data_IF_562823703139
#
_entry.id   IF_562823703139
#
_cell.length_a   1.000
_cell.length_b   1.000
_cell.length_c   1.000
_cell.angle_alpha   90.00
_cell.angle_beta   90.00
_cell.angle_gamma   90.00
#
_symmetry.space_group_name_H-M   'P 1'
#
loop_
_entity.id
_entity.type
_entity.pdbx_description
1 polymer ?
#
# COMPACT_ATOMS: atom_id res chain seq x y z
N UNK A 1 6.88 -8.09 9.28
CA UNK A 1 6.49 -6.70 9.73
C UNK A 1 6.83 -6.48 10.87
N UNK A 2 6.86 -7.64 12.23
CA UNK A 2 7.44 -7.34 13.43
C UNK A 2 8.38 -6.44 13.71
N UNK A 3 9.33 -7.00 13.06
CA UNK A 3 11.07 -6.52 12.92
C UNK A 3 10.77 -4.93 12.34
N UNK A 4 10.15 -4.56 11.67
CA UNK A 4 10.34 -2.88 11.08
C UNK A 4 9.31 -2.43 12.11
N UNK A 5 8.41 -2.89 12.81
CA UNK A 5 7.62 -2.38 14.06
C UNK A 5 8.56 -1.67 15.37
N UNK A 6 9.64 -2.82 15.51
CA UNK A 6 10.54 -2.84 16.47
C UNK A 6 11.47 -1.90 16.22
N UNK A 7 11.70 -1.53 15.11
CA UNK A 7 12.42 -0.65 13.89
C UNK A 7 12.34 0.80 14.46
N UNK A 8 10.75 0.97 14.52
CA UNK A 8 9.59 2.18 14.13
C UNK A 8 10.13 2.63 16.09
N UNK A 9 9.69 1.79 17.20
CA UNK A 9 9.68 1.84 18.28
C UNK A 9 11.12 2.11 18.61
N UNK A 10 12.54 1.37 18.63
CA UNK A 10 13.39 1.88 18.45
C UNK A 10 13.83 3.51 18.05
N UNK A 11 13.34 3.90 16.77
CA UNK A 11 13.50 5.34 16.36
C UNK A 11 12.85 5.97 17.75
N UNK A 12 11.64 5.95 17.60
CA UNK A 12 10.28 6.47 18.47
C UNK A 12 11.52 7.05 19.76
N UNK A 13 12.38 5.84 20.45
CA UNK A 13 12.96 5.96 21.61
C UNK A 13 14.15 6.73 21.90
N UNK A 14 14.61 6.64 20.66
CA UNK A 14 16.12 7.31 20.54
C UNK A 14 16.12 8.41 19.96
N UNK A 15 14.38 9.31 19.76
CA UNK A 15 13.84 10.39 19.60
C UNK A 15 13.26 10.94 20.63
N UNK A 16 12.86 10.20 21.49
CA UNK A 16 12.57 10.46 22.90
C UNK A 16 10.74 11.02 22.66
N UNK A 17 10.62 10.26 21.79
CA UNK A 17 9.02 10.69 21.37
C UNK A 17 8.45 10.28 22.38
N UNK A 18 6.85 10.64 22.42
CA UNK A 18 5.79 10.12 23.52
C UNK A 18 4.41 10.75 22.78
N UNK A 19 3.52 10.41 23.82
CA UNK A 19 1.92 10.33 23.21
C UNK A 19 1.82 11.80 23.44
N UNK A 20 2.51 13.12 23.99
CA UNK A 20 2.39 14.42 23.35
C UNK A 20 2.91 15.23 22.28
N UNK A 21 4.02 14.27 21.47
CA UNK A 21 4.02 14.55 20.44
C UNK A 21 4.85 13.43 19.19
N UNK A 22 4.42 12.19 19.18
CA UNK A 22 4.48 11.66 18.39
C UNK A 22 3.16 11.28 17.34
N UNK A 23 3.31 11.83 16.39
CA UNK A 23 2.34 12.12 14.95
C UNK A 23 2.94 10.52 14.03
N UNK A 24 2.42 9.52 13.95
CA UNK A 24 3.08 8.40 12.90
C UNK A 24 1.93 8.72 11.62
N UNK A 25 2.78 8.83 10.73
CA UNK A 25 2.05 9.06 9.18
C UNK A 25 2.75 7.62 8.24
N UNK A 26 1.89 6.76 7.94
CA UNK A 26 2.34 5.73 6.89
C UNK A 26 1.26 6.04 5.81
N UNK A 27 2.30 5.70 4.43
CA UNK A 27 1.91 6.04 3.20
C UNK A 27 1.52 4.49 2.76
N UNK A 28 1.11 4.09 2.11
CA UNK A 28 0.88 2.38 0.54
C UNK A 28 1.55 2.05 1.75
N UNK A 29 2.88 0.91 1.96
CA UNK A 29 3.68 -0.13 2.99
C UNK A 29 3.40 0.59 3.84
N UNK A 30 3.72 1.16 4.19
CA UNK A 30 4.41 2.00 5.41
C UNK A 30 2.58 2.29 6.03
N UNK A 31 1.56 2.51 5.36
CA UNK A 31 0.00 2.23 6.28
C UNK A 31 0.05 1.07 6.98
N UNK A 32 0.24 -0.19 6.40
CA UNK A 32 0.50 -1.87 7.06
C UNK A 32 0.89 -1.17 8.49
N UNK A 33 2.42 -0.63 8.27
CA UNK A 33 3.54 -0.55 9.17
C UNK A 33 3.07 -0.12 10.51
N UNK A 34 1.89 1.18 9.67
CA UNK A 34 1.05 2.22 10.78
C UNK A 34 0.87 1.20 11.48
N UNK A 35 -0.23 0.75 11.27
CA UNK A 35 -1.41 -0.22 11.53
C UNK A 35 -1.00 -0.84 12.26
N UNK A 36 0.49 -1.58 12.10
CA UNK A 36 0.69 -2.62 13.39
C UNK A 36 2.03 -2.17 14.34
N UNK A 37 2.01 -0.84 14.15
CA UNK A 37 2.50 -0.34 15.23
C UNK A 37 1.26 0.29 15.97
N UNK A 38 0.49 0.83 15.74
CA UNK A 38 -0.90 1.75 16.06
C UNK A 38 -1.46 0.06 17.00
N UNK A 39 -1.68 -1.03 16.91
CA UNK A 39 -2.29 -2.35 17.03
C UNK A 39 -1.38 -2.63 18.65
N UNK A 40 0.34 -2.56 18.34
CA UNK A 40 0.84 -3.09 19.34
C UNK A 40 1.42 -1.85 20.57
N UNK A 41 2.02 -0.41 20.01
CA UNK A 41 1.83 0.81 20.49
C UNK A 41 1.49 1.96 20.57
N UNK A 42 0.21 2.17 20.31
CA UNK A 42 -0.39 3.27 20.41
C UNK A 42 -0.26 4.47 21.25
N UNK A 43 -0.45 3.28 22.62
CA UNK A 43 -0.29 4.04 23.65
C UNK A 43 1.19 5.28 23.45
N UNK A 44 1.70 5.03 22.88
CA UNK A 44 2.92 5.83 22.26
C UNK A 44 2.52 7.40 21.63
N UNK A 45 1.46 6.43 21.12
CA UNK A 45 1.00 8.01 19.81
C UNK A 45 0.26 9.14 20.18
N UNK A 46 0.15 10.29 19.86
CA UNK A 46 -0.63 11.71 19.74
C UNK A 46 -1.58 11.35 18.76
N UNK A 47 -1.01 10.50 17.62
CA UNK A 47 -2.03 10.38 16.42
C UNK A 47 -1.43 9.50 15.31
N UNK A 48 -2.32 8.98 14.17
CA UNK A 48 -2.26 8.11 13.08
C UNK A 48 -2.62 8.55 12.22
N UNK A 49 -1.89 8.90 11.22
CA UNK A 49 -2.33 8.89 9.78
C UNK A 49 -1.56 7.85 8.61
N UNK A 50 -2.97 7.54 8.28
CA UNK A 50 -3.24 6.34 7.38
C UNK A 50 -3.17 6.84 6.00
N UNK A 51 -2.08 7.00 5.29
CA UNK A 51 -2.09 7.26 3.67
C UNK A 51 -2.44 6.20 2.81
N UNK A 52 -3.12 6.35 1.93
CA UNK A 52 -3.27 5.51 0.65
C UNK A 52 -2.44 3.88 0.82
N UNK A 53 -3.91 3.20 1.42
CA UNK A 53 -4.11 2.07 2.45
C UNK A 53 -5.01 1.65 2.95
N UNK A 54 -5.42 -0.07 2.40
CA UNK A 54 -6.29 -0.66 2.91
C UNK A 54 -6.25 -1.49 4.08
N UNK A 55 -6.68 -2.00 5.01
CA UNK A 55 -6.41 -3.04 6.27
C UNK A 55 -6.26 -4.29 5.75
N UNK A 56 -6.46 -4.83 4.52
CA UNK A 56 -6.35 -6.17 4.05
C UNK A 56 -5.82 -6.24 2.22
N UNK A 57 -5.09 -6.96 2.38
CA UNK A 57 -4.62 -7.26 0.65
C UNK A 57 -5.35 -8.22 0.04
N UNK A 58 -6.03 -9.59 0.56
CA UNK A 58 -7.31 -9.95 -0.10
C UNK A 58 -7.79 -9.30 -0.55
N UNK A 59 -8.69 -8.21 -0.26
CA UNK A 59 -9.61 -6.98 -0.31
C UNK A 59 -8.76 -5.80 -1.59
N UNK A 60 -7.59 -5.60 -1.31
CA UNK A 60 -7.02 -4.76 -2.25
C UNK A 60 -6.30 -5.61 -3.54
N UNK A 61 -6.24 -7.03 -3.88
CA UNK A 61 -6.25 -7.52 -4.95
C UNK A 61 -7.60 -7.74 -5.23
N UNK A 62 -8.68 -8.15 -4.52
CA UNK A 62 -9.90 -8.01 -5.31
C UNK A 62 -10.30 -7.00 -6.05
N UNK A 63 -10.02 -5.47 -5.52
CA UNK A 63 -10.28 -4.34 -6.40
C UNK A 63 -9.49 -4.24 -7.68
N UNK A 64 -8.34 -4.61 -7.09
CA UNK A 64 -7.50 -4.61 -8.59
C UNK A 64 -7.87 -5.44 -9.77
N UNK A 65 -8.40 -6.23 -9.43
CA UNK A 65 -8.67 -8.04 -10.05
C UNK A 65 -10.13 -7.62 -10.55
N UNK A 66 -10.72 -6.73 -9.66
CA UNK A 66 -12.06 -6.64 -10.71
C UNK A 66 -12.51 -5.35 -11.30
N UNK A 67 -12.43 -4.22 -10.63
CA UNK A 67 -12.82 -3.28 -10.58
C UNK A 67 -11.55 -2.59 -11.54
N UNK A 68 -10.14 -2.38 -11.73
CA UNK A 68 -9.45 -1.64 -11.48
C UNK A 68 -8.94 -2.22 -13.05
N UNK A 69 -9.32 -3.91 -13.04
CA UNK A 69 -8.76 -4.37 -14.78
C UNK A 69 -9.73 -4.37 -15.40
N UNK A 70 -10.55 -4.07 -14.89
CA UNK A 70 -12.21 -3.84 -16.12
C UNK A 70 -12.25 -2.41 -16.64
N UNK A 71 -11.55 -1.40 -15.84
CA UNK A 71 -10.98 -0.25 -16.51
C UNK A 71 -9.97 0.12 -17.40
N UNK A 72 -9.00 -1.06 -17.75
CA UNK A 72 -7.65 -1.26 -18.48
C UNK A 72 -8.73 -1.81 -19.65
N UNK A 73 -7.48 -1.37 -21.14
CA UNK A 73 -7.76 -1.55 -22.23
C UNK A 73 -8.00 -3.42 -22.37
N UNK A 74 -8.46 -4.15 -23.28
CA UNK A 74 -8.95 -5.17 -22.96
C UNK A 74 -7.80 -6.48 -23.60
N UNK A 75 -6.97 -5.97 -25.00
CA UNK A 75 -6.50 -6.39 -25.05
C UNK A 75 -5.06 -6.23 -24.95
N UNK A 76 -4.75 -5.54 -23.76
CA UNK A 76 -3.40 -5.19 -22.47
C UNK A 76 -3.83 -6.12 -21.70
N UNK A 77 -5.12 -6.40 -20.82
CA UNK A 77 -5.24 -7.06 -20.16
C UNK A 77 -4.98 -8.77 -20.35
N UNK A 78 -5.69 -9.28 -21.53
CA UNK A 78 -5.49 -10.33 -21.99
C UNK A 78 -4.05 -10.66 -22.02
N UNK A 79 -2.81 -9.50 -22.25
CA UNK A 79 -1.58 -9.74 -22.53
C UNK A 79 -1.05 -10.27 -21.08
N UNK A 80 -1.31 -9.27 -19.66
CA UNK A 80 -0.91 -9.52 -19.03
C UNK A 80 -0.87 -10.24 -17.98
N UNK A 81 -2.61 -11.09 -18.12
CA UNK A 81 -3.35 -12.23 -17.72
C UNK A 81 -2.48 -13.50 -18.39
N UNK A 82 -1.76 -13.64 -19.91
CA UNK A 82 -1.06 -14.53 -20.00
C UNK A 82 0.05 -14.28 -19.28
N UNK A 83 1.23 -13.74 -19.22
CA UNK A 83 2.38 -13.50 -18.20
C UNK A 83 2.14 -13.79 -16.56
N UNK A 84 0.93 -13.81 -16.02
CA UNK A 84 0.50 -14.14 -15.20
C UNK A 84 0.28 -15.81 -14.90
N UNK A 85 -0.61 -16.03 -15.99
CA UNK A 85 -0.25 -17.65 -15.62
C UNK A 85 0.12 -18.19 -16.04
N UNK A 86 1.64 -18.03 -17.24
CA UNK A 86 2.61 -18.31 -17.02
C UNK A 86 3.80 -18.06 -16.15
N UNK A 87 3.65 -17.16 -14.85
CA UNK A 87 4.19 -17.30 -13.53
C UNK A 87 5.51 -15.93 -13.93
N UNK A 88 5.55 -15.65 -15.16
CA UNK A 88 6.22 -14.44 -15.65
C UNK A 88 6.46 -13.29 -15.55
N UNK A 89 5.89 -12.89 -13.93
CA UNK A 89 5.59 -11.59 -13.32
C UNK A 89 6.38 -10.62 -13.26
N UNK A 90 8.00 -10.98 -13.68
CA UNK A 90 9.46 -10.29 -13.94
C UNK A 90 9.78 -9.88 -15.07
N UNK A 91 9.19 -10.17 -16.36
CA UNK A 91 9.20 -10.06 -17.50
C UNK A 91 8.81 -8.60 -17.93
N UNK A 92 10.04 -8.32 -18.49
CA UNK A 92 10.11 -6.71 -19.29
C UNK A 92 8.93 -6.22 -19.91
N UNK A 93 8.32 -6.80 -20.51
CA UNK A 93 7.23 -6.65 -21.49
C UNK A 93 5.52 -6.38 -20.41
N UNK A 94 6.00 -7.35 -19.41
CA UNK A 94 4.27 -7.37 -18.54
C UNK A 94 4.60 -6.06 -17.55
N UNK A 95 6.03 -5.96 -16.95
CA UNK A 95 6.02 -4.47 -16.75
C UNK A 95 6.06 -3.33 -17.08
N UNK A 96 6.64 -3.47 -18.22
CA UNK A 96 6.10 -1.97 -19.07
C UNK A 96 4.38 -1.91 -19.56
N UNK A 97 3.97 -2.79 -19.72
CA UNK A 97 2.40 -2.88 -20.22
C UNK A 97 1.43 -2.19 -18.62
N UNK A 98 2.50 -2.97 -17.43
CA UNK A 98 1.79 -2.12 -16.31
C UNK A 98 2.01 -0.68 -15.91
N UNK A 99 3.20 -0.40 -16.30
CA UNK A 99 3.57 0.67 -16.07
C UNK A 99 3.16 1.78 -16.93
N UNK A 100 3.28 1.37 -18.20
CA UNK A 100 2.27 2.54 -19.36
C UNK A 100 0.90 2.93 -19.26
N UNK A 101 0.22 1.30 -18.67
CA UNK A 101 -1.41 1.95 -19.04
C UNK A 101 -2.42 1.63 -18.15
N UNK A 102 -1.53 1.21 -16.61
CA UNK A 102 -1.88 1.33 -14.72
C UNK A 102 -1.35 2.33 -14.30
N UNK A 103 -0.34 2.68 -13.81
CA UNK A 103 0.44 3.71 -13.64
C UNK A 103 0.12 4.71 -13.69
N UNK A 104 0.00 5.81 -14.64
CA UNK A 104 -0.71 6.93 -15.05
C UNK A 104 -2.26 7.38 -14.89
N UNK A 105 -3.01 6.16 -14.51
CA UNK A 105 -4.68 5.81 -14.10
C UNK A 105 -4.66 5.77 -12.79
N UNK A 106 -3.59 5.27 -11.96
CA UNK A 106 -3.95 4.89 -10.69
C UNK A 106 -2.72 4.92 -9.74
N UNK A 107 -1.67 5.56 -10.25
CA UNK A 107 -0.63 5.52 -8.79
C UNK A 107 -0.07 7.23 -9.17
N UNK A 108 0.36 7.82 -10.20
CA UNK A 108 -0.09 9.39 -10.34
C UNK A 108 -0.46 9.76 -11.76
N UNK A 109 -1.52 10.26 -11.78
CA UNK A 109 -2.84 10.68 -12.91
C UNK A 109 -2.01 11.63 -13.84
N UNK A 110 -0.73 11.72 -14.03
CA UNK A 110 0.11 12.45 -15.13
C UNK A 110 0.51 11.82 -16.04
N UNK A 111 1.08 11.76 -17.25
CA UNK A 111 1.64 10.85 -18.34
C UNK A 111 3.33 10.54 -17.45
N UNK A 112 3.81 9.77 -18.29
CA UNK A 112 4.86 9.02 -17.68
C UNK A 112 5.62 10.14 -17.32
N UNK A 113 6.04 10.79 -18.64
CA UNK A 113 7.06 11.95 -19.05
C UNK A 113 6.96 12.91 -18.34
N UNK A 114 6.06 13.44 -17.87
CA UNK A 114 5.61 14.32 -16.92
C UNK A 114 5.45 14.22 -15.41
N UNK A 115 6.27 13.13 -15.47
CA UNK A 115 6.26 12.91 -13.75
C UNK A 115 7.34 13.61 -12.88
N UNK A 116 7.28 14.31 -11.74
CA UNK A 116 8.14 15.26 -11.22
C UNK A 116 9.14 14.28 -10.63
N UNK A 117 10.46 14.94 -10.82
CA UNK A 117 11.61 14.36 -10.05
C UNK A 117 11.26 13.62 -8.65
N UNK A 118 10.79 13.84 -7.57
CA UNK A 118 10.82 13.68 -6.87
C UNK A 118 10.07 11.72 -6.73
N UNK A 119 8.92 11.98 -7.99
CA UNK A 119 8.01 10.38 -8.01
C UNK A 119 9.62 9.95 -8.54
N UNK A 120 9.96 10.43 -9.62
CA UNK A 120 10.75 9.12 -10.82
C UNK A 120 12.22 8.74 -9.66
N UNK A 121 12.82 9.65 -8.49
CA UNK A 121 13.81 9.39 -7.67
C UNK A 121 13.24 8.51 -6.69
N UNK A 122 12.07 8.33 -6.51
CA UNK A 122 11.53 7.40 -5.48
C UNK A 122 10.96 6.31 -6.09
N UNK A 123 11.00 6.12 -7.14
CA UNK A 123 11.00 4.32 -7.64
C UNK A 123 12.37 3.90 -7.95
N UNK A 124 13.55 4.95 -8.48
CA UNK A 124 14.90 4.77 -8.98
C UNK A 124 15.52 3.69 -7.75
N UNK A 125 14.79 4.47 -6.34
CA UNK A 125 15.79 4.15 -5.24
C UNK A 125 14.77 3.22 -4.14
N UNK A 126 13.87 2.47 -4.94
CA UNK A 126 13.52 1.02 -4.24
C UNK A 126 14.06 0.36 -4.34
N UNK A 127 13.98 -0.19 -2.80
CA UNK A 127 14.74 -1.37 -2.52
C UNK A 127 13.74 -3.10 -3.75
N UNK A 128 13.98 -2.82 -4.37
CA UNK A 128 12.93 -3.67 -5.47
C UNK A 128 13.35 -5.18 -5.27
N UNK A 129 14.18 -5.84 -4.58
CA UNK A 129 14.43 -6.97 -3.89
C UNK A 129 13.33 -7.22 -2.61
N UNK A 130 13.42 -6.87 -2.09
CA UNK A 130 12.50 -6.65 -0.89
C UNK A 130 10.88 -6.41 -1.27
N UNK A 131 10.93 -5.02 -2.31
CA UNK A 131 9.39 -4.77 -2.83
C UNK A 131 8.74 -6.34 -3.57
N UNK A 132 9.50 -6.67 -4.07
CA UNK A 132 8.83 -8.18 -4.99
C UNK A 132 8.97 -9.37 -4.18
N UNK A 133 9.70 -9.47 -2.76
CA UNK A 133 9.40 -10.49 -1.73
C UNK A 133 7.80 -10.06 -0.85
N UNK A 134 7.94 -9.04 -0.62
CA UNK A 134 6.72 -8.75 -0.17
C UNK A 134 5.66 -8.19 -0.28
N UNK A 135 5.31 -7.38 -1.42
CA UNK A 135 4.20 -7.37 -2.41
C UNK A 135 4.36 -8.21 -4.13
N UNK A 136 5.43 -8.22 -4.64
CA UNK A 136 5.35 -8.09 -6.00
C UNK A 136 5.76 -7.41 -6.91
N UNK A 137 5.93 -7.74 -8.33
CA UNK A 137 6.40 -6.56 -8.94
C UNK A 137 6.03 -5.60 -9.45
N UNK A 138 4.74 -4.88 -9.07
CA UNK A 138 3.59 -4.25 -9.46
C UNK A 138 3.02 -3.44 -8.25
N UNK A 139 2.13 -2.26 -8.42
CA UNK A 139 0.91 -1.81 -8.26
C UNK A 139 -0.52 -2.34 -8.17
N UNK A 140 -0.17 -3.55 -9.79
CA UNK A 140 -1.57 -3.64 -9.85
C UNK A 140 -1.57 -5.46 -9.09
N UNK A 141 -2.14 -5.14 -7.48
CA UNK A 141 -2.21 -6.51 -6.86
C UNK A 141 -0.59 -6.90 -6.26
N UNK A 142 -1.43 -7.56 -5.47
CA UNK A 142 -0.29 -8.44 -4.40
C UNK A 142 0.14 -9.86 -5.42
N UNK A 143 0.96 -10.73 -6.19
CA UNK A 143 0.93 -11.72 -6.62
C UNK A 143 2.04 -12.60 -6.52
N UNK A 144 1.71 -13.94 -6.34
CA UNK A 144 2.98 -15.18 -6.55
C UNK A 144 2.68 -15.12 -5.21
N UNK A 145 3.82 -15.62 -4.97
CA UNK A 145 4.16 -15.63 -3.31
C UNK A 145 4.73 -14.50 -2.22
N UNK A 146 4.22 -13.67 -2.64
CA UNK A 146 4.48 -12.64 -1.86
C UNK A 146 3.90 -12.41 -0.85
N UNK A 147 4.70 -11.83 0.73
CA UNK A 147 4.70 -12.41 1.56
C UNK A 147 3.40 -11.67 2.17
N UNK A 148 3.25 -10.41 1.56
CA UNK A 148 1.89 -9.63 2.16
C UNK A 148 0.51 -10.56 1.49
N UNK A 149 0.33 -11.82 0.89
CA UNK A 149 -0.92 -11.71 0.50
C UNK A 149 -2.09 -12.07 1.12
N UNK A 150 -1.68 -12.67 2.67
CA UNK A 150 -2.81 -13.15 3.32
C UNK A 150 -2.90 -12.33 4.85
N UNK A 151 -2.29 -10.58 4.34
CA UNK A 151 -1.99 -9.84 5.38
C UNK A 151 -3.67 -8.91 5.74
N UNK A 152 -4.26 -9.31 6.64
CA UNK A 152 -5.65 -8.95 6.76
C UNK A 152 -5.91 -7.90 8.46
N UNK A 153 -6.27 -7.43 9.04
CA UNK A 153 -6.13 -6.40 10.00
C UNK A 153 -7.86 -5.81 10.44
N UNK A 154 -8.52 -6.42 9.08
CA UNK A 154 -9.93 -5.43 9.58
C UNK A 154 -10.78 -6.37 10.51
N UNK A 155 -10.24 -7.04 10.97
CA UNK A 155 -11.37 -7.77 12.65
C UNK A 155 -10.53 -7.14 13.78
N UNK A 156 -8.58 -5.99 13.61
CA UNK A 156 -8.36 -5.50 14.53
C UNK A 156 -8.59 -3.87 14.66
N UNK A 157 -8.95 -3.33 13.36
CA UNK A 157 -9.21 -1.91 13.42
C UNK A 157 -9.73 -1.51 14.75
N UNK A 158 -10.87 -1.69 15.29
CA UNK A 158 -11.94 -1.66 16.52
C UNK A 158 -11.20 -1.57 17.86
N UNK A 159 -9.74 -2.06 17.37
CA UNK A 159 -8.79 -1.92 18.47
C UNK A 159 -7.57 0.01 18.84
N UNK A 160 -7.68 -0.20 17.78
CA UNK A 160 -7.03 1.00 17.43
C UNK A 160 -8.00 2.40 17.85
N UNK A 161 -7.60 3.11 19.30
CA UNK A 161 -8.07 4.19 19.83
C UNK A 161 -7.55 5.22 19.88
N UNK A 162 -6.46 5.53 19.41
CA UNK A 162 -5.52 6.66 18.87
C UNK A 162 -6.41 7.22 17.79
N UNK A 163 -6.29 9.02 18.23
CA UNK A 163 -6.68 9.73 17.37
C UNK A 163 -6.04 9.39 15.85
N UNK A 164 -6.91 9.09 14.82
CA UNK A 164 -6.42 8.43 13.24
C UNK A 164 -7.41 9.55 12.13
N UNK A 165 -6.36 9.27 11.45
CA UNK A 165 -6.72 10.47 9.69
C UNK A 165 -6.79 9.00 8.94
N UNK A 166 -7.44 8.57 8.04
CA UNK A 166 -7.30 7.95 6.74
C UNK A 166 -7.53 8.90 5.84
N UNK A 167 -6.46 8.59 4.63
CA UNK A 167 -6.00 9.43 3.73
C UNK A 167 -6.11 8.63 2.56
N UNK A 168 -7.40 8.96 1.49
CA UNK A 168 -7.44 7.74 0.54
C UNK A 168 -7.48 9.10 -0.64
N UNK A 169 -7.96 8.33 -2.01
CA UNK A 169 -7.80 9.45 -3.60
C UNK A 169 -8.89 8.22 -4.24
N UNK A 170 -9.72 9.02 -4.95
CA UNK A 170 -10.64 8.59 -6.21
C UNK A 170 -10.58 7.69 -6.91
N UNK A 171 -8.68 7.69 -7.49
CA UNK A 171 -8.38 7.17 -8.51
C UNK A 171 -7.55 6.29 -7.82
N UNK A 172 -7.33 5.36 -7.04
CA UNK A 172 -6.22 4.94 -5.97
C UNK A 172 -5.96 4.03 -6.57
N UNK A 173 -5.26 3.18 -6.13
CA UNK A 173 -5.07 1.31 -6.71
C UNK A 173 -5.45 0.74 -5.26
N UNK A 174 -5.54 1.64 -4.21
CA UNK A 174 -6.35 1.47 -2.73
C UNK A 174 -7.72 1.65 -2.82
N UNK A 175 -9.07 0.96 -3.21
CA UNK A 175 -10.27 0.99 -2.81
C UNK A 175 -10.51 1.88 -1.84
N UNK A 176 -11.04 3.42 -2.37
CA UNK A 176 -11.86 4.18 -1.92
C UNK A 176 -12.94 3.66 -0.70
N UNK A 177 -13.78 3.18 -1.25
CA UNK A 177 -15.09 2.76 -0.02
C UNK A 177 -14.13 1.80 1.13
N UNK A 178 -13.45 1.32 0.70
CA UNK A 178 -12.61 0.67 1.44
C UNK A 178 -11.69 1.45 3.05
N UNK A 179 -10.86 2.84 2.08
CA UNK A 179 -10.40 3.26 3.49
C UNK A 179 -11.34 4.39 4.07
N UNK A 180 -12.75 4.37 3.36
CA UNK A 180 -13.58 5.02 3.65
C UNK A 180 -14.68 4.31 5.50
N UNK A 181 -14.58 3.04 4.71
CA UNK A 181 -14.49 1.29 6.07
C UNK A 181 -13.72 1.96 6.94
N UNK A 182 -12.80 1.59 6.66
CA UNK A 182 -11.39 1.52 7.90
C UNK A 182 -11.38 3.19 8.88
N UNK A 183 -12.19 4.07 7.73
CA UNK A 183 -11.58 5.40 8.68
C UNK A 183 -13.64 4.92 9.64
N UNK A 184 -14.03 4.70 9.72
CA UNK A 184 -15.46 4.20 10.61
C UNK A 184 -15.10 3.23 11.43
N UNK A 185 -14.12 2.27 11.38
CA UNK A 185 -13.76 1.24 12.16
C UNK A 185 -12.87 1.74 13.07
N UNK A 186 -11.50 2.38 13.08
CA UNK A 186 -10.73 3.18 14.29
C UNK A 186 -12.00 3.69 15.13
N UNK A 187 -11.33 4.23 16.27
CA UNK A 187 -11.97 4.23 17.47
C UNK A 187 -11.77 6.18 17.68
N UNK A 188 -12.57 7.03 17.20
CA UNK A 188 -12.06 8.53 17.35
C UNK A 188 -12.20 8.59 18.91
#
# INVERSE_FOLDING_TARGET
>A
IDHYVEEVEQVRVALGLNAENFILLGHSWGGILAIEYALKYQANLKGLIISNMVPSAPEYNQYANTILAAQMDPDILVQLRAFEAAGEYTHETYLKLITENYYPAHVLRRPLDAWPEPVNRSFASLNYPMYLHMQGPSEFGIVGNATLKDWDRKSDLSKITVPTLSIGAQYDTMDPAQMEWMASEVQR
#
